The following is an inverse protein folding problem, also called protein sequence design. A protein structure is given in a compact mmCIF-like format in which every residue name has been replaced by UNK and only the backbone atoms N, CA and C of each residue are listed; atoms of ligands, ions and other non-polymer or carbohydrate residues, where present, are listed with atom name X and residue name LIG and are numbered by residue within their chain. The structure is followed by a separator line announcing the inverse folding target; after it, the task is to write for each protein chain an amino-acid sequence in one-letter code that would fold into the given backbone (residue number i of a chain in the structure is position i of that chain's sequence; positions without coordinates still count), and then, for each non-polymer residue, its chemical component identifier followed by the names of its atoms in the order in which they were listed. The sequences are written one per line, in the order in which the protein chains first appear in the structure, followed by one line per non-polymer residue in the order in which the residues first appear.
data_IF_989564298715
#
_entry.id   IF_989564298715
#
_cell.length_a   1.000
_cell.length_b   1.000
_cell.length_c   1.000
_cell.angle_alpha   90.00
_cell.angle_beta   90.00
_cell.angle_gamma   90.00
#
_symmetry.space_group_name_H-M   'P 1'
#
loop_
_entity.id
_entity.type
_entity.pdbx_description
1 polymer ?
#
# COMPACT_ATOMS: atom_id res chain seq x y z
N UNK A 1 -22.11 8.03 3.36
CA UNK A 1 -20.75 6.87 3.43
C UNK A 1 -19.94 7.93 2.93
N UNK A 2 -18.66 8.45 3.51
CA UNK A 2 -17.51 8.90 2.72
C UNK A 2 -16.64 8.12 2.01
N UNK A 3 -16.98 8.44 0.94
CA UNK A 3 -16.19 7.57 -0.27
C UNK A 3 -14.75 8.34 -0.14
N UNK A 4 -13.87 7.65 0.63
CA UNK A 4 -12.54 7.98 0.40
C UNK A 4 -11.81 7.74 -1.18
N UNK A 5 -12.11 9.03 -2.03
CA UNK A 5 -11.73 9.20 -3.35
C UNK A 5 -9.73 8.15 -3.23
N UNK A 6 -9.31 7.14 -3.63
CA UNK A 6 -8.26 6.31 -2.99
C UNK A 6 -7.29 7.10 -4.62
N UNK A 7 -6.47 7.97 -4.70
CA UNK A 7 -5.72 8.70 -5.47
C UNK A 7 -4.58 7.87 -5.58
N UNK A 8 -3.86 7.19 -6.43
CA UNK A 8 -2.44 6.63 -6.61
C UNK A 8 -1.53 7.58 -7.88
N UNK A 9 -0.63 7.65 -7.50
CA UNK A 9 0.34 8.50 -8.33
C UNK A 9 1.42 7.79 -8.89
N UNK A 10 1.63 7.40 -9.83
CA UNK A 10 2.99 7.07 -10.98
C UNK A 10 3.76 7.46 -10.73
N UNK A 11 5.11 6.43 -9.86
CA UNK A 11 6.15 7.09 -9.93
C UNK A 11 7.49 6.54 -10.69
N UNK A 12 7.17 5.48 -11.75
CA UNK A 12 7.92 4.47 -12.18
C UNK A 12 7.59 3.59 -12.62
N UNK A 13 7.32 3.09 -13.93
CA UNK A 13 6.71 2.30 -14.44
C UNK A 13 7.62 0.68 -14.43
N UNK A 14 8.95 0.88 -14.06
CA UNK A 14 9.28 -0.38 -13.98
C UNK A 14 9.52 -1.09 -15.34
N UNK A 15 9.87 -1.84 -15.42
CA UNK A 15 10.00 -2.78 -16.61
C UNK A 15 9.18 -4.46 -16.55
N UNK A 16 8.88 -4.59 -17.85
CA UNK A 16 7.81 -6.55 -17.46
C UNK A 16 9.15 -7.24 -17.69
N UNK A 17 8.65 -8.14 -16.96
CA UNK A 17 9.38 -9.50 -16.61
C UNK A 17 8.87 -10.62 -17.37
N UNK A 18 9.38 -11.59 -17.90
CA UNK A 18 8.94 -12.84 -18.57
C UNK A 18 8.97 -13.79 -17.60
N UNK A 19 8.40 -14.58 -16.97
CA UNK A 19 8.51 -15.81 -16.06
C UNK A 19 7.07 -15.58 -14.84
N UNK A 20 7.08 -16.96 -14.68
CA UNK A 20 5.98 -17.42 -13.48
C UNK A 20 6.12 -15.95 -12.98
N UNK A 21 4.69 -15.92 -11.75
CA UNK A 21 4.52 -15.11 -11.03
C UNK A 21 4.78 -13.54 -11.09
N UNK A 22 5.24 -13.17 -12.47
CA UNK A 22 5.25 -11.77 -12.81
C UNK A 22 4.00 -11.20 -13.05
N UNK A 23 2.68 -11.96 -12.94
CA UNK A 23 1.58 -11.81 -13.85
C UNK A 23 0.19 -12.26 -12.69
N UNK A 24 -0.83 -11.19 -12.44
CA UNK A 24 -1.91 -12.44 -12.41
C UNK A 24 -3.06 -12.08 -13.28
N UNK A 25 -4.39 -12.47 -13.05
CA UNK A 25 -5.47 -12.42 -13.33
C UNK A 25 -5.85 -11.05 -13.72
N UNK A 26 -5.57 -10.33 -12.60
CA UNK A 26 -5.49 -8.93 -12.39
C UNK A 26 -5.33 -7.60 -12.94
N UNK A 27 -3.64 -8.31 -13.16
CA UNK A 27 -2.66 -6.93 -13.02
C UNK A 27 -0.94 -8.00 -13.15
N UNK A 28 -0.21 -7.17 -14.24
CA UNK A 28 0.88 -7.76 -14.10
C UNK A 28 1.93 -6.76 -13.17
N UNK A 29 3.46 -7.16 -12.59
CA UNK A 29 3.77 -6.89 -11.94
C UNK A 29 5.22 -6.20 -12.02
N UNK A 30 5.83 -4.95 -13.04
CA UNK A 30 6.95 -4.56 -13.66
C UNK A 30 7.92 -4.56 -12.39
N UNK A 31 9.01 -5.27 -13.00
CA UNK A 31 10.56 -4.89 -12.13
C UNK A 31 10.52 -3.35 -11.63
N UNK A 32 11.08 -3.14 -10.57
CA UNK A 32 10.81 -1.75 -10.26
C UNK A 32 9.85 -0.51 -10.49
N UNK A 33 8.52 -1.08 -10.57
CA UNK A 33 7.72 -0.47 -10.30
C UNK A 33 7.69 0.55 -9.28
N UNK A 34 7.19 2.17 -9.40
CA UNK A 34 6.86 2.57 -8.00
C UNK A 34 5.59 3.20 -8.70
N UNK A 35 4.79 3.40 -7.17
CA UNK A 35 3.76 4.39 -7.15
C UNK A 35 3.46 5.05 -5.65
N UNK A 36 3.04 6.05 -5.57
CA UNK A 36 2.47 6.55 -4.42
C UNK A 36 1.10 6.87 -3.84
N UNK A 37 0.34 6.85 -2.90
CA UNK A 37 -0.83 6.94 -2.37
C UNK A 37 -0.63 7.49 -1.21
N UNK A 38 -1.83 8.90 -1.01
CA UNK A 38 -1.74 9.17 0.26
C UNK A 38 -3.64 8.67 0.98
N UNK A 39 -3.04 7.97 2.20
CA UNK A 39 -3.44 7.12 3.01
C UNK A 39 -3.41 7.79 4.65
N UNK A 40 -3.96 7.08 5.72
CA UNK A 40 -3.47 7.21 7.22
C UNK A 40 -2.59 7.01 7.35
N UNK A 41 -1.70 7.63 8.45
CA UNK A 41 -0.26 7.57 8.79
C UNK A 41 -0.64 6.40 10.04
N UNK A 42 0.56 5.23 9.92
CA UNK A 42 0.69 4.53 11.25
C UNK A 42 1.23 5.13 11.97
N UNK A 43 2.46 6.01 12.03
CA UNK A 43 2.82 6.60 13.14
C UNK A 43 1.72 7.46 14.07
N UNK A 44 0.73 8.59 12.69
CA UNK A 44 -0.09 9.30 13.34
C UNK A 44 -1.41 9.00 12.65
N UNK A 45 -2.30 8.26 13.17
CA UNK A 45 -3.51 8.43 12.66
C UNK A 45 -4.59 9.29 12.14
N UNK A 46 -4.08 9.99 12.99
CA UNK A 46 -5.10 11.58 12.85
C UNK A 46 -4.70 12.59 11.47
N UNK A 47 -3.34 12.30 11.16
CA UNK A 47 -2.95 12.97 9.95
C UNK A 47 -2.86 11.55 8.94
N UNK A 48 -2.73 12.58 7.63
CA UNK A 48 -2.61 11.79 6.16
C UNK A 48 -1.10 11.94 5.83
N UNK A 49 -0.11 10.68 4.91
CA UNK A 49 0.95 10.83 4.69
C UNK A 49 0.82 9.83 3.41
N UNK A 50 1.96 9.60 3.14
CA UNK A 50 2.38 9.38 1.59
C UNK A 50 3.18 7.84 1.84
N UNK A 51 2.27 6.94 1.08
CA UNK A 51 3.01 5.13 0.93
C UNK A 51 3.85 5.19 0.01
N UNK A 52 5.16 5.03 -0.37
CA UNK A 52 5.72 4.34 -1.88
C UNK A 52 5.59 2.99 -1.95
N UNK A 53 4.60 2.56 -3.04
CA UNK A 53 4.88 1.14 -3.42
C UNK A 53 5.56 1.23 -4.18
N UNK A 54 6.88 -0.10 -4.26
CA UNK A 54 7.40 -0.98 -4.77
C UNK A 54 7.45 -2.23 -5.28
N UNK A 55 7.58 -2.61 -6.46
CA UNK A 55 7.76 -4.14 -6.82
C UNK A 55 8.96 -4.67 -7.13
N UNK A 56 9.67 -5.15 -6.15
CA UNK A 56 11.21 -5.85 -5.96
C UNK A 56 11.27 -6.90 -6.46
N UNK A 57 12.30 -7.16 -7.48
CA UNK A 57 13.29 -8.52 -7.91
C UNK A 57 13.41 -9.32 -6.73
N UNK A 58 12.86 -10.62 -6.72
CA UNK A 58 13.56 -11.24 -5.47
C UNK A 58 13.88 -13.38 -6.29
N UNK A 59 14.42 -12.47 -7.22
CA UNK A 59 14.99 -13.62 -8.06
C UNK A 59 14.17 -15.01 -8.09
N UNK A 60 14.77 -15.73 -8.08
CA UNK A 60 13.53 -16.86 -8.22
C UNK A 60 12.46 -17.19 -7.76
N UNK A 61 12.35 -16.35 -6.84
CA UNK A 61 10.85 -16.49 -5.92
C UNK A 61 9.68 -15.55 -6.38
N UNK A 62 10.45 -14.78 -7.59
CA UNK A 62 9.55 -13.71 -8.39
C UNK A 62 9.01 -12.57 -7.70
N UNK A 63 8.29 -11.37 -7.76
CA UNK A 63 8.41 -10.38 -7.28
C UNK A 63 7.99 -10.27 -5.74
N UNK A 64 8.67 -9.41 -5.00
CA UNK A 64 8.00 -9.08 -3.71
C UNK A 64 7.16 -7.34 -3.68
N UNK A 65 6.47 -7.63 -2.67
CA UNK A 65 5.56 -6.08 -2.53
C UNK A 65 6.04 -5.25 -1.85
N UNK A 66 6.84 -4.08 -1.52
CA UNK A 66 6.94 -3.74 -0.81
C UNK A 66 6.19 -2.01 -0.88
N UNK A 67 6.01 -1.89 0.47
CA UNK A 67 5.09 -0.34 0.91
C UNK A 67 6.57 0.00 1.82
N UNK A 68 6.37 1.67 1.77
CA UNK A 68 7.14 2.28 2.57
C UNK A 68 6.90 3.65 3.12
N UNK A 69 6.62 4.34 3.85
CA UNK A 69 6.44 5.58 4.57
C UNK A 69 7.46 6.57 3.99
N UNK A 70 6.53 7.31 2.97
CA UNK A 70 7.50 8.26 2.13
C UNK A 70 8.37 9.28 3.25
N UNK A 71 7.66 9.97 4.35
CA UNK A 71 8.61 10.70 5.50
C UNK A 71 9.52 9.95 6.20
N UNK A 72 9.58 8.38 6.44
CA UNK A 72 10.27 7.36 7.23
C UNK A 72 10.39 6.04 6.50
N UNK A 73 11.59 6.20 5.93
CA UNK A 73 11.91 4.63 4.90
C UNK A 73 11.97 4.18 5.76
N UNK A 74 12.41 3.83 6.98
CA UNK A 74 12.73 2.78 8.00
C UNK A 74 11.46 1.68 7.98
N UNK A 75 9.86 2.50 7.72
CA UNK A 75 8.87 2.14 7.95
C UNK A 75 8.80 1.03 7.31
N UNK A 76 8.93 0.13 6.67
CA UNK A 76 8.71 -0.94 5.76
C UNK A 76 8.06 -1.78 6.05
N UNK A 77 7.49 -2.61 5.37
CA UNK A 77 6.33 -3.89 4.79
C UNK A 77 6.84 -4.42 3.42
N UNK A 78 7.19 -5.79 3.51
CA UNK A 78 7.36 -6.42 2.54
C UNK A 78 7.00 -7.38 2.50
N UNK A 79 5.74 -7.65 1.68
CA UNK A 79 5.03 -9.27 1.68
C UNK A 79 5.04 -10.15 -0.70
N UNK A 80 4.56 -10.91 -0.34
CA UNK A 80 4.98 -11.65 -1.47
C UNK A 80 3.49 -11.49 -2.40
N UNK A 81 2.77 -11.11 -1.83
CA UNK A 81 1.49 -10.21 -2.72
C UNK A 81 0.77 -9.17 -2.52
N UNK A 82 0.45 -7.58 -2.87
CA UNK A 82 0.49 -6.40 -2.55
C UNK A 82 -0.67 -6.42 -1.50
N UNK A 83 -1.87 -7.50 -2.09
CA UNK A 83 -3.32 -7.32 -0.29
C UNK A 83 -2.23 -7.90 0.92
N UNK A 84 -1.40 -8.64 0.93
CA UNK A 84 -0.59 -9.37 2.30
C UNK A 84 -0.07 -7.64 2.55
N UNK A 85 0.44 -6.94 2.06
CA UNK A 85 1.50 -5.94 2.19
C UNK A 85 0.48 -4.90 2.64
N UNK A 86 -0.25 -4.68 2.04
CA UNK A 86 -1.38 -3.42 2.56
C UNK A 86 -2.35 -3.83 3.94
N UNK A 87 -2.68 -5.07 3.95
CA UNK A 87 -3.43 -5.75 5.27
C UNK A 87 -2.32 -5.61 6.67
N UNK A 88 -0.79 -5.77 6.13
CA UNK A 88 0.18 -5.51 7.41
C UNK A 88 0.17 -4.13 8.15
N UNK A 89 -0.55 -3.15 6.71
CA UNK A 89 -0.10 -1.57 6.70
C UNK A 89 -1.60 -1.21 7.56
N UNK A 90 -2.48 -1.93 7.22
CA UNK A 90 -3.80 -1.93 8.06
C UNK A 90 -3.99 -2.48 9.18
N UNK A 91 -3.34 -3.38 9.47
CA UNK A 91 -3.27 -4.24 10.84
C UNK A 91 -2.31 -3.27 11.66
N UNK A 92 -1.18 -3.08 11.36
CA UNK A 92 -0.34 -1.39 12.49
C UNK A 92 -1.31 -0.47 12.60
N UNK A 93 -2.09 -0.36 11.61
CA UNK A 93 -2.84 1.09 11.88
C UNK A 93 -3.74 0.82 12.96
N UNK A 94 -4.75 0.06 12.87
CA UNK A 94 -5.41 -0.44 13.88
C UNK A 94 -4.87 -0.45 14.74
N UNK A 95 -3.79 -1.38 15.45
CA UNK A 95 -3.43 -1.20 16.57
C UNK A 95 -2.74 0.27 17.10
N UNK A 96 -2.50 1.18 16.53
CA UNK A 96 -1.88 2.31 16.51
C UNK A 96 -3.53 2.89 17.09
N UNK A 97 -4.23 2.67 16.53
CA UNK A 97 -5.58 3.36 16.85
C UNK A 97 -6.52 3.36 17.75
N UNK A 98 -6.62 1.82 18.44
CA UNK A 98 -6.86 1.49 18.88
C UNK A 98 -5.72 1.66 20.53
N UNK A 99 -4.57 1.65 20.56
CA UNK A 99 -3.66 2.14 21.56
C UNK A 99 -4.00 3.81 21.86
N UNK A 100 -4.26 4.36 20.99
CA UNK A 100 -4.46 6.13 20.96
C UNK A 100 -6.17 6.50 21.25
N UNK A 101 -6.96 5.22 21.11
CA UNK A 101 -8.35 5.14 21.78
C UNK A 101 -8.19 5.25 23.08
N UNK A 102 -7.37 3.54 23.61
CA UNK A 102 -7.19 4.22 25.00
C UNK A 102 -6.49 4.77 25.78
N UNK A 103 -5.60 5.65 25.43
CA UNK A 103 -5.42 6.90 25.85
C UNK A 103 -6.28 8.11 25.82
N UNK A 104 -7.00 7.97 25.57
CA UNK A 104 -8.38 8.97 25.54
C UNK A 104 -8.53 9.90 24.47
N UNK A 105 -7.49 9.61 22.93
CA UNK A 105 -7.62 10.53 21.94
C UNK A 105 -8.76 10.21 21.25
N UNK A 106 -9.54 11.03 20.55
CA UNK A 106 -10.42 10.88 20.15
C UNK A 106 -10.69 11.40 18.35
N UNK A 107 -9.29 11.91 18.40
CA UNK A 107 -8.97 12.56 16.68
C UNK A 107 -8.78 11.25 16.15
N UNK A 108 -9.41 10.46 15.79
CA UNK A 108 -8.87 8.98 15.08
C UNK A 108 -9.78 8.32 14.40
N UNK A 109 -9.34 8.49 12.86
CA UNK A 109 -10.51 8.17 11.72
C UNK A 109 -11.44 6.46 12.28
N UNK A 110 -12.35 6.29 12.03
CA UNK A 110 -13.20 5.31 11.55
C UNK A 110 -12.61 3.83 11.73
N UNK A 111 -12.63 3.08 12.19
CA UNK A 111 -12.31 1.19 11.65
C UNK A 111 -12.85 0.92 10.66
N UNK A 112 -14.10 1.41 10.49
CA UNK A 112 -14.87 1.05 9.45
C UNK A 112 -14.26 1.49 7.95
N UNK A 113 -13.43 2.69 7.83
CA UNK A 113 -12.92 2.96 7.26
C UNK A 113 -11.47 2.70 6.34
N UNK A 114 -10.85 1.23 7.36
CA UNK A 114 -9.99 0.40 7.03
C UNK A 114 -10.67 -0.90 6.52
N UNK A 115 -12.19 -1.04 6.56
CA UNK A 115 -11.98 -2.34 5.96
C UNK A 115 -12.45 -2.07 4.53
N UNK A 116 -11.78 -3.55 3.87
CA UNK A 116 -12.11 -3.66 2.41
C UNK A 116 -11.19 -2.87 1.09
N UNK A 117 -10.23 -2.99 2.05
CA UNK A 117 -8.92 -1.99 1.17
C UNK A 117 -8.31 -3.63 0.42
N UNK A 118 -8.50 -2.66 -0.33
CA UNK A 118 -7.87 -3.48 -1.95
C UNK A 118 -6.41 -3.20 -2.23
N UNK A 119 -5.08 -3.85 -2.11
CA UNK A 119 -4.09 -4.29 -2.21
C UNK A 119 -3.67 -3.62 -3.71
N UNK A 120 -4.00 -4.55 -4.44
CA UNK A 120 -3.48 -3.81 -5.88
C UNK A 120 -4.09 -2.21 -6.31
N UNK A 121 -5.31 -1.93 -5.52
CA UNK A 121 -5.84 -0.45 -5.89
C UNK A 121 -5.36 0.15 -5.51
N UNK A 122 -4.46 -0.14 -3.93
CA UNK A 122 -3.51 1.05 -3.07
C UNK A 122 -1.61 1.04 -4.06
N UNK A 123 -1.83 0.16 -4.53
CA UNK A 123 -0.61 -0.07 -5.58
C UNK A 123 -0.62 0.64 -6.66
N UNK A 124 -2.25 0.68 -7.25
CA UNK A 124 -2.21 1.41 -8.45
C UNK A 124 -2.40 0.68 -9.64
N UNK A 125 -2.34 -0.76 -9.19
CA UNK A 125 -2.54 -1.85 -10.53
C UNK A 125 -3.61 -1.85 -10.88
N UNK A 126 -4.80 -1.35 -10.22
CA UNK A 126 -6.30 -1.13 -10.82
C UNK A 126 -6.92 0.13 -11.06
N UNK A 127 -5.78 1.55 -11.20
CA UNK A 127 -5.92 2.97 -11.78
C UNK A 127 -5.86 2.53 -13.37
N UNK A 128 -6.81 3.23 -13.83
CA UNK A 128 -7.01 3.61 -15.29
C UNK A 128 -5.64 4.14 -15.60
N UNK A 129 -5.24 5.59 -14.47
CA UNK A 129 -4.16 6.28 -15.22
C UNK A 129 -3.12 5.98 -14.95
N UNK A 130 -2.63 4.46 -14.55
CA UNK A 130 -1.38 4.22 -14.32
C UNK A 130 -1.37 2.89 -15.35
N UNK A 131 -2.52 2.09 -15.83
CA UNK A 131 -2.52 1.26 -16.82
C UNK A 131 -3.11 1.50 -17.65
N UNK A 132 -1.88 1.71 -19.06
CA UNK A 132 -2.45 2.35 -20.35
C UNK A 132 -2.27 0.75 -21.22
#
# INVERSE_FOLDING_TARGET
MQNFSISVELVSLGSVMCGNHWCSKHAIYPKGFKSRVKFFSILDPANTCYYVSEVIDGGFLGPFFRVTLEEHPKEVFTKTTADKCWETVIDRLNCEINRRRSLGELNMPRLELLQNINGHKMFGFLSPSIIQ
#
